data_IF_869885068765
#
_entry.id   IF_869885068765
#
_cell.length_a   1.000
_cell.length_b   1.000
_cell.length_c   1.000
_cell.angle_alpha   90.00
_cell.angle_beta   90.00
_cell.angle_gamma   90.00
#
_symmetry.space_group_name_H-M   'P 1'
#
loop_
_entity.id
_entity.type
_entity.pdbx_description
1 polymer ?
2 branched ?
3 non-polymer ?
4 non-polymer ?
5 water ?
#
# COMPACT_ATOMS: atom_id res chain seq x y z
N UNK A 1 34.23 18.90 29.34
CA UNK A 1 33.72 18.21 30.52
C UNK A 1 32.23 18.47 30.70
N UNK A 2 31.85 19.74 30.72
CA UNK A 2 30.45 20.09 30.75
C UNK A 2 29.80 19.65 29.44
N UNK A 3 30.58 19.70 28.37
CA UNK A 3 30.14 19.21 27.06
C UNK A 3 29.83 17.72 27.14
N UNK A 4 30.65 17.01 27.90
CA UNK A 4 30.49 15.58 28.09
C UNK A 4 29.15 15.28 28.77
N UNK A 5 28.83 16.08 29.78
CA UNK A 5 27.57 15.93 30.48
C UNK A 5 26.40 16.17 29.54
N UNK A 6 26.57 17.11 28.62
CA UNK A 6 25.51 17.40 27.66
C UNK A 6 25.23 16.27 26.67
N UNK A 7 26.28 15.58 26.19
CA UNK A 7 26.03 14.50 25.23
C UNK A 7 25.53 13.21 25.89
N UNK A 8 25.87 13.02 27.17
CA UNK A 8 25.37 11.88 27.93
C UNK A 8 23.90 12.10 28.23
N UNK A 9 23.53 13.35 28.44
CA UNK A 9 22.12 13.68 28.60
C UNK A 9 21.38 13.50 27.25
N UNK A 10 22.06 13.83 26.15
CA UNK A 10 21.47 13.61 24.83
C UNK A 10 21.28 12.12 24.54
N UNK A 11 22.27 11.31 24.93
CA UNK A 11 22.17 9.85 24.78
C UNK A 11 20.92 9.28 25.46
N UNK A 12 20.63 9.78 26.65
CA UNK A 12 19.49 9.32 27.43
C UNK A 12 18.17 9.74 26.80
N UNK A 13 18.10 10.99 26.35
CA UNK A 13 16.91 11.49 25.67
C UNK A 13 16.67 10.75 24.36
N UNK A 14 17.74 10.47 23.62
CA UNK A 14 17.63 9.82 22.32
C UNK A 14 17.11 8.39 22.49
N UNK A 15 17.65 7.70 23.49
CA UNK A 15 17.28 6.31 23.74
C UNK A 15 15.84 6.24 24.21
N UNK A 16 15.43 7.15 25.08
CA UNK A 16 14.03 7.20 25.52
C UNK A 16 13.10 7.50 24.36
N UNK A 17 13.51 8.44 23.50
CA UNK A 17 12.78 8.68 22.26
C UNK A 17 12.65 7.43 21.38
N UNK A 18 13.75 6.70 21.20
CA UNK A 18 13.72 5.48 20.39
C UNK A 18 12.79 4.42 20.99
N UNK A 19 12.81 4.28 22.31
CA UNK A 19 11.94 3.30 22.96
C UNK A 19 10.48 3.69 22.77
N UNK A 20 10.17 4.95 23.01
CA UNK A 20 8.79 5.40 22.93
C UNK A 20 8.29 5.37 21.49
N UNK A 21 9.19 5.61 20.55
CA UNK A 21 8.85 5.59 19.13
C UNK A 21 8.55 4.19 18.61
N UNK A 22 9.34 3.22 19.05
CA UNK A 22 9.08 1.81 18.70
C UNK A 22 7.67 1.40 19.14
N UNK A 23 7.28 1.82 20.34
CA UNK A 23 5.95 1.54 20.88
C UNK A 23 4.86 2.27 20.11
N UNK A 24 5.06 3.54 19.76
CA UNK A 24 3.98 4.28 19.10
C UNK A 24 3.84 3.92 17.61
N UNK A 25 4.87 3.31 17.03
CA UNK A 25 4.71 2.76 15.67
C UNK A 25 3.78 1.56 15.70
N UNK A 26 3.95 0.70 16.71
CA UNK A 26 3.14 -0.52 16.82
C UNK A 26 1.71 -0.13 17.12
N UNK A 27 1.55 0.88 17.98
CA UNK A 27 0.22 1.39 18.36
C UNK A 27 -0.51 1.96 17.13
N UNK A 28 0.17 2.82 16.39
CA UNK A 28 -0.37 3.41 15.16
C UNK A 28 -0.76 2.40 14.08
N UNK A 29 0.04 1.37 13.87
CA UNK A 29 -0.25 0.39 12.83
C UNK A 29 -1.36 -0.58 13.23
N UNK A 30 -1.63 -0.66 14.54
CA UNK A 30 -2.75 -1.49 14.99
C UNK A 30 -4.08 -0.74 14.88
N UNK A 31 -5.00 -1.26 14.06
CA UNK A 31 -4.91 -2.49 13.28
C UNK A 31 -4.85 -2.26 11.76
N UNK A 32 -4.89 -1.02 11.33
CA UNK A 32 -5.06 -0.74 9.90
C UNK A 32 -3.76 -0.47 9.16
N UNK A 33 -2.63 -0.78 9.77
CA UNK A 33 -1.37 -0.57 9.07
C UNK A 33 -0.45 -1.77 9.16
N UNK A 34 0.49 -1.87 8.22
CA UNK A 34 1.52 -2.90 8.24
C UNK A 34 2.82 -2.26 7.76
N UNK A 35 3.94 -2.57 8.44
CA UNK A 35 5.24 -2.09 7.99
C UNK A 35 6.02 -3.19 7.31
N UNK A 36 6.69 -2.87 6.21
CA UNK A 36 7.58 -3.81 5.52
C UNK A 36 8.81 -3.07 5.01
N UNK A 37 9.94 -3.29 5.68
CA UNK A 37 11.13 -2.56 5.31
C UNK A 37 10.95 -1.10 5.65
N UNK A 38 11.19 -0.23 4.67
CA UNK A 38 11.04 1.20 4.88
C UNK A 38 9.61 1.65 4.56
N UNK A 39 8.82 0.76 3.97
CA UNK A 39 7.45 1.09 3.60
C UNK A 39 6.44 0.90 4.74
N UNK A 40 5.42 1.76 4.76
CA UNK A 40 4.24 1.51 5.57
C UNK A 40 2.99 1.55 4.70
N UNK A 41 2.19 0.49 4.77
CA UNK A 41 0.88 0.47 4.11
C UNK A 41 -0.17 0.72 5.16
N UNK A 42 -1.17 1.53 4.82
CA UNK A 42 -2.26 1.80 5.74
C UNK A 42 -3.53 1.95 4.94
N UNK A 43 -4.60 1.31 5.40
CA UNK A 43 -5.89 1.48 4.74
C UNK A 43 -6.68 2.56 5.46
N UNK A 44 -7.47 3.32 4.70
CA UNK A 44 -8.34 4.32 5.29
C UNK A 44 -9.70 3.73 5.66
N UNK A 45 -9.94 2.50 5.23
CA UNK A 45 -11.18 1.82 5.55
C UNK A 45 -12.40 2.26 4.75
N UNK A 46 -12.16 3.01 3.68
CA UNK A 46 -13.26 3.39 2.78
C UNK A 46 -12.93 2.95 1.35
N UNK A 47 -13.94 3.00 0.48
CA UNK A 47 -13.73 2.62 -0.93
C UNK A 47 -13.87 3.81 -1.86
N UNK A 48 -13.04 3.84 -2.88
CA UNK A 48 -13.04 4.91 -3.87
C UNK A 48 -12.69 4.34 -5.24
N UNK A 49 -12.98 5.09 -6.29
CA UNK A 49 -12.55 4.70 -7.62
C UNK A 49 -11.05 4.79 -7.64
N UNK A 50 -10.41 4.22 -8.64
CA UNK A 50 -8.95 4.29 -8.69
C UNK A 50 -8.49 5.76 -8.72
N UNK A 51 -9.17 6.57 -9.53
CA UNK A 51 -8.77 7.96 -9.74
C UNK A 51 -8.81 8.75 -8.43
N UNK A 52 -9.91 8.62 -7.71
CA UNK A 52 -10.09 9.27 -6.41
C UNK A 52 -9.12 8.71 -5.36
N UNK A 53 -8.82 7.41 -5.45
CA UNK A 53 -7.90 6.80 -4.49
C UNK A 53 -6.50 7.38 -4.68
N UNK A 54 -6.10 7.56 -5.94
CA UNK A 54 -4.83 8.17 -6.27
C UNK A 54 -4.68 9.56 -5.66
N UNK A 55 -5.72 10.39 -5.80
CA UNK A 55 -5.72 11.74 -5.23
C UNK A 55 -5.62 11.67 -3.72
N UNK A 56 -6.43 10.81 -3.11
CA UNK A 56 -6.42 10.67 -1.66
C UNK A 56 -5.02 10.32 -1.11
N UNK A 57 -4.35 9.33 -1.71
CA UNK A 57 -3.03 8.92 -1.23
C UNK A 57 -1.95 9.98 -1.41
N UNK A 58 -1.99 10.67 -2.55
CA UNK A 58 -1.04 11.74 -2.84
C UNK A 58 -1.24 12.91 -1.89
N UNK A 59 -2.50 13.32 -1.75
CA UNK A 59 -2.87 14.42 -0.88
C UNK A 59 -2.43 14.16 0.56
N UNK A 60 -2.52 12.91 0.97
CA UNK A 60 -2.12 12.50 2.33
C UNK A 60 -0.61 12.47 2.50
N UNK A 61 0.12 12.57 1.40
CA UNK A 61 1.58 12.60 1.46
C UNK A 61 2.25 11.32 1.00
N UNK A 62 1.47 10.37 0.52
CA UNK A 62 2.01 9.11 0.05
C UNK A 62 1.64 8.80 -1.39
N UNK A 63 1.41 7.52 -1.68
CA UNK A 63 0.95 7.06 -2.99
C UNK A 63 0.21 5.76 -2.78
N UNK A 64 -0.34 5.21 -3.86
CA UNK A 64 -1.02 3.92 -3.80
C UNK A 64 0.00 2.80 -3.60
N UNK A 65 -0.46 1.63 -3.17
CA UNK A 65 0.46 0.53 -2.89
C UNK A 65 1.08 -0.08 -4.13
N UNK A 66 2.40 -0.20 -4.11
CA UNK A 66 3.15 -0.87 -5.17
C UNK A 66 3.93 -2.03 -4.57
N UNK A 67 3.27 -3.20 -4.39
CA UNK A 67 3.93 -4.35 -3.79
C UNK A 67 5.00 -4.91 -4.72
N UNK A 68 6.26 -4.87 -4.29
CA UNK A 68 7.38 -5.30 -5.12
C UNK A 68 7.97 -6.62 -4.66
N UNK A 69 7.29 -7.27 -3.73
CA UNK A 69 7.74 -8.57 -3.25
C UNK A 69 6.60 -9.31 -2.60
N UNK A 70 6.85 -10.58 -2.30
CA UNK A 70 5.85 -11.44 -1.67
C UNK A 70 5.46 -10.88 -0.31
N UNK A 71 6.47 -10.43 0.43
CA UNK A 71 6.29 -9.89 1.77
C UNK A 71 5.43 -8.65 1.77
N UNK A 72 5.68 -7.76 0.83
CA UNK A 72 4.85 -6.56 0.71
C UNK A 72 3.43 -6.95 0.31
N UNK A 73 3.31 -7.94 -0.56
CA UNK A 73 1.98 -8.35 -1.05
C UNK A 73 1.15 -8.97 0.06
N UNK A 74 1.79 -9.81 0.87
CA UNK A 74 1.17 -10.43 2.03
C UNK A 74 0.64 -9.38 3.00
N UNK A 75 1.41 -8.32 3.23
CA UNK A 75 0.97 -7.24 4.11
C UNK A 75 -0.30 -6.58 3.59
N UNK A 76 -0.39 -6.39 2.28
CA UNK A 76 -1.61 -5.83 1.70
C UNK A 76 -2.77 -6.80 1.87
N UNK A 77 -2.50 -8.08 1.62
CA UNK A 77 -3.53 -9.10 1.71
C UNK A 77 -4.08 -9.18 3.14
N UNK A 78 -3.22 -8.92 4.12
CA UNK A 78 -3.65 -8.86 5.52
C UNK A 78 -4.61 -7.69 5.74
N UNK A 79 -4.37 -6.57 5.08
CA UNK A 79 -5.26 -5.42 5.26
C UNK A 79 -6.62 -5.66 4.59
N UNK A 80 -6.63 -6.16 3.36
CA UNK A 80 -7.91 -6.40 2.71
C UNK A 80 -8.68 -7.55 3.37
N UNK A 81 -7.96 -8.52 3.94
CA UNK A 81 -8.61 -9.61 4.68
C UNK A 81 -9.36 -9.07 5.89
N UNK A 82 -8.69 -8.23 6.68
CA UNK A 82 -9.29 -7.61 7.85
C UNK A 82 -10.52 -6.80 7.47
N UNK A 83 -10.37 -5.98 6.44
CA UNK A 83 -11.46 -5.11 5.98
C UNK A 83 -12.52 -5.86 5.18
N UNK A 84 -12.20 -7.09 4.77
CA UNK A 84 -13.09 -7.91 3.93
C UNK A 84 -13.48 -7.16 2.65
N UNK A 85 -12.55 -6.39 2.10
CA UNK A 85 -12.81 -5.63 0.88
C UNK A 85 -11.55 -5.60 0.04
N UNK A 86 -11.67 -5.96 -1.24
CA UNK A 86 -10.55 -5.94 -2.18
C UNK A 86 -10.09 -4.49 -2.43
N UNK A 87 -8.77 -4.31 -2.61
CA UNK A 87 -8.19 -2.97 -2.72
C UNK A 87 -7.54 -2.72 -4.08
N UNK A 88 -7.57 -1.48 -4.53
CA UNK A 88 -6.84 -1.09 -5.73
C UNK A 88 -5.34 -1.05 -5.41
N UNK A 89 -4.52 -1.57 -6.32
CA UNK A 89 -3.07 -1.36 -6.26
C UNK A 89 -2.73 -0.14 -7.10
N UNK A 90 -1.44 0.22 -7.12
CA UNK A 90 -0.99 1.41 -7.86
C UNK A 90 -0.92 1.22 -9.37
N UNK A 91 -0.85 -0.05 -9.82
CA UNK A 91 -0.45 -0.33 -11.19
C UNK A 91 -1.61 -0.33 -12.19
N UNK A 92 -1.33 0.14 -13.41
CA UNK A 92 -2.31 0.13 -14.49
C UNK A 92 -1.67 -0.33 -15.79
N UNK A 93 -2.49 -0.74 -16.77
CA UNK A 93 -2.01 -0.96 -18.13
C UNK A 93 -2.62 0.06 -19.08
N UNK A 94 -2.87 1.26 -18.55
CA UNK A 94 -3.50 2.33 -19.33
C UNK A 94 -2.66 2.76 -20.52
N UNK A 95 -1.36 2.87 -20.34
CA UNK A 95 -0.52 3.30 -21.46
C UNK A 95 -0.41 2.22 -22.55
N UNK A 96 -0.26 0.97 -22.15
CA UNK A 96 -0.13 -0.13 -23.09
C UNK A 96 -0.88 -1.36 -22.61
N UNK A 97 -1.92 -1.76 -23.35
CA UNK A 97 -2.80 -2.83 -22.91
C UNK A 97 -2.12 -4.17 -22.73
N UNK A 98 -2.19 -4.72 -21.52
CA UNK A 98 -1.61 -6.02 -21.21
C UNK A 98 -0.26 -5.88 -20.53
N UNK A 99 0.24 -4.65 -20.51
CA UNK A 99 1.52 -4.33 -19.89
C UNK A 99 1.31 -3.44 -18.68
N UNK A 100 1.30 -4.05 -17.50
CA UNK A 100 1.05 -3.30 -16.28
C UNK A 100 2.33 -2.71 -15.72
N UNK A 101 2.27 -1.41 -15.43
CA UNK A 101 3.41 -0.67 -14.93
C UNK A 101 3.09 0.04 -13.61
N UNK A 102 4.13 0.43 -12.87
CA UNK A 102 3.96 1.26 -11.69
C UNK A 102 3.66 2.69 -12.16
N UNK A 103 3.27 3.59 -11.25
CA UNK A 103 3.02 4.96 -11.69
C UNK A 103 4.26 5.69 -12.24
N UNK A 104 5.44 5.16 -11.97
CA UNK A 104 6.68 5.70 -12.52
C UNK A 104 6.82 5.29 -13.99
N UNK A 105 6.12 4.24 -14.38
CA UNK A 105 6.19 3.75 -15.75
C UNK A 105 7.05 2.51 -15.93
N UNK A 106 7.74 2.07 -14.87
CA UNK A 106 8.56 0.85 -14.97
C UNK A 106 7.69 -0.39 -14.85
N UNK A 107 8.14 -1.51 -15.44
CA UNK A 107 7.34 -2.75 -15.38
C UNK A 107 7.41 -3.40 -14.00
N UNK A 108 6.44 -4.27 -13.69
CA UNK A 108 6.40 -4.95 -12.40
C UNK A 108 7.63 -5.81 -12.14
N UNK A 109 8.19 -5.68 -10.95
CA UNK A 109 9.29 -6.55 -10.52
C UNK A 109 8.72 -7.77 -9.78
N UNK A 110 7.41 -7.72 -9.57
CA UNK A 110 6.68 -8.76 -8.85
C UNK A 110 5.25 -8.77 -9.36
N UNK A 111 4.66 -9.95 -9.45
CA UNK A 111 3.29 -10.11 -9.92
C UNK A 111 2.67 -11.33 -9.27
N UNK A 112 1.37 -11.28 -8.98
CA UNK A 112 0.68 -12.40 -8.33
C UNK A 112 -0.74 -12.57 -8.90
N UNK A 113 -0.82 -12.68 -10.21
CA UNK A 113 -2.11 -12.77 -10.90
C UNK A 113 -2.86 -14.04 -10.56
N UNK A 114 -4.15 -13.90 -10.26
CA UNK A 114 -5.04 -15.03 -10.10
C UNK A 114 -5.06 -15.83 -11.41
N UNK A 115 -5.51 -17.10 -11.34
CA UNK A 115 -5.62 -17.87 -12.58
C UNK A 115 -6.54 -17.19 -13.60
N UNK A 116 -6.10 -17.09 -14.85
CA UNK A 116 -6.92 -16.54 -15.92
C UNK A 116 -6.77 -15.04 -16.10
N UNK A 117 -6.20 -14.37 -15.10
CA UNK A 117 -6.07 -12.92 -15.12
C UNK A 117 -4.63 -12.54 -15.51
N UNK A 118 -4.42 -11.30 -16.04
CA UNK A 118 -5.45 -10.30 -16.36
C UNK A 118 -6.22 -10.66 -17.62
N UNK A 119 -7.49 -10.25 -17.72
CA UNK A 119 -8.32 -10.61 -18.87
C UNK A 119 -9.01 -9.44 -19.58
N UNK A 120 -8.90 -8.24 -18.99
CA UNK A 120 -9.41 -7.01 -19.60
C UNK A 120 -10.90 -7.07 -19.93
N UNK A 121 -11.64 -7.84 -19.14
CA UNK A 121 -13.07 -8.02 -19.40
C UNK A 121 -13.92 -7.75 -18.16
N UNK A 122 -14.34 -6.50 -18.00
CA UNK A 122 -15.17 -6.10 -16.87
C UNK A 122 -16.67 -6.17 -17.13
N UNK A 123 -17.05 -6.92 -18.16
CA UNK A 123 -18.46 -7.01 -18.51
C UNK A 123 -18.98 -5.65 -18.89
N UNK A 124 -20.04 -5.19 -18.23
CA UNK A 124 -20.63 -3.90 -18.58
C UNK A 124 -19.72 -2.71 -18.24
N UNK A 125 -18.70 -2.95 -17.42
CA UNK A 125 -17.72 -1.91 -17.06
C UNK A 125 -16.70 -1.63 -18.17
N UNK A 126 -16.73 -2.45 -19.21
CA UNK A 126 -15.79 -2.28 -20.31
C UNK A 126 -14.42 -2.88 -20.01
N UNK A 127 -13.38 -2.20 -20.48
CA UNK A 127 -12.01 -2.64 -20.28
C UNK A 127 -11.60 -2.59 -18.80
N UNK A 128 -10.58 -3.38 -18.46
CA UNK A 128 -10.06 -3.41 -17.09
C UNK A 128 -8.59 -3.04 -17.13
N UNK A 129 -8.28 -1.89 -16.55
CA UNK A 129 -6.94 -1.33 -16.64
C UNK A 129 -6.31 -1.02 -15.30
N UNK A 130 -7.01 -1.36 -14.23
CA UNK A 130 -6.45 -1.24 -12.90
C UNK A 130 -6.35 -2.62 -12.27
N UNK A 131 -5.91 -2.67 -11.02
CA UNK A 131 -5.65 -3.95 -10.39
C UNK A 131 -6.22 -3.99 -8.96
N UNK A 132 -6.98 -5.03 -8.67
CA UNK A 132 -7.46 -5.26 -7.32
C UNK A 132 -6.73 -6.44 -6.67
N UNK A 133 -6.48 -6.35 -5.38
CA UNK A 133 -5.92 -7.48 -4.65
C UNK A 133 -6.98 -8.11 -3.73
N UNK A 134 -7.07 -9.44 -3.76
CA UNK A 134 -8.03 -10.22 -2.98
C UNK A 134 -7.46 -10.59 -1.61
N UNK A 135 -8.34 -11.04 -0.68
CA UNK A 135 -7.87 -11.48 0.64
C UNK A 135 -6.81 -12.58 0.58
N UNK A 136 -6.85 -13.42 -0.45
CA UNK A 136 -5.83 -14.45 -0.58
C UNK A 136 -4.50 -13.91 -1.14
N UNK A 137 -4.50 -12.62 -1.47
CA UNK A 137 -3.32 -12.00 -2.04
C UNK A 137 -3.26 -11.99 -3.55
N UNK A 138 -4.12 -12.77 -4.20
CA UNK A 138 -4.14 -12.84 -5.67
C UNK A 138 -4.66 -11.55 -6.31
N UNK A 139 -4.22 -11.30 -7.55
CA UNK A 139 -4.58 -10.08 -8.30
C UNK A 139 -5.60 -10.33 -9.40
N UNK A 140 -6.47 -9.35 -9.64
CA UNK A 140 -7.37 -9.35 -10.79
C UNK A 140 -7.41 -7.96 -11.43
N UNK A 141 -7.30 -7.89 -12.76
CA UNK A 141 -7.52 -6.60 -13.41
C UNK A 141 -9.00 -6.22 -13.36
N UNK A 142 -9.24 -4.99 -12.92
CA UNK A 142 -10.59 -4.53 -12.67
C UNK A 142 -10.75 -3.16 -13.33
N UNK A 143 -11.96 -2.82 -13.74
CA UNK A 143 -12.22 -1.51 -14.31
C UNK A 143 -11.85 -0.42 -13.31
N UNK A 144 -11.20 0.64 -13.79
CA UNK A 144 -10.72 1.70 -12.90
C UNK A 144 -11.85 2.51 -12.26
N UNK A 145 -13.02 2.48 -12.87
CA UNK A 145 -14.17 3.20 -12.37
C UNK A 145 -14.92 2.52 -11.23
N UNK A 146 -14.50 1.32 -10.84
CA UNK A 146 -15.16 0.63 -9.73
C UNK A 146 -14.69 1.18 -8.39
N UNK A 147 -15.44 0.90 -7.32
CA UNK A 147 -15.06 1.35 -5.98
C UNK A 147 -14.36 0.22 -5.26
N UNK A 148 -13.16 0.47 -4.76
CA UNK A 148 -12.43 -0.59 -4.05
C UNK A 148 -11.76 0.00 -2.80
N UNK A 149 -11.39 -0.87 -1.86
CA UNK A 149 -10.67 -0.41 -0.65
C UNK A 149 -9.45 0.46 -0.99
N UNK A 150 -9.33 1.57 -0.27
CA UNK A 150 -8.20 2.47 -0.45
C UNK A 150 -7.09 2.09 0.54
N UNK A 151 -5.95 1.63 0.04
CA UNK A 151 -4.75 1.45 0.86
C UNK A 151 -3.65 2.36 0.32
N UNK A 152 -3.00 3.11 1.21
CA UNK A 152 -1.94 4.01 0.77
C UNK A 152 -0.60 3.50 1.27
N UNK A 153 0.45 3.85 0.54
CA UNK A 153 1.80 3.46 0.85
C UNK A 153 2.61 4.72 1.25
N UNK A 154 3.31 4.63 2.37
CA UNK A 154 4.04 5.77 2.91
C UNK A 154 5.50 5.36 3.14
X LIG B 1 6.09 -3.16 -20.69
X LIG B 1 7.11 -4.06 -21.40
X LIG B 1 8.54 -3.77 -20.93
X LIG B 1 8.86 -2.27 -20.79
X LIG B 1 7.66 -1.38 -20.40
X LIG B 1 7.91 0.08 -20.78
X LIG B 1 6.71 -6.15 -20.09
X LIG B 1 6.51 -7.63 -20.20
X LIG B 1 6.80 -5.49 -21.25
X LIG B 1 9.42 -4.38 -21.85
X LIG B 1 9.83 -2.07 -19.77
X LIG B 1 6.41 -1.81 -20.91
X LIG B 1 8.35 0.20 -22.13
X LIG B 1 6.77 -5.64 -18.97
X LIG B 2 11.15 -2.56 -20.10
X LIG B 2 12.21 -1.64 -19.48
X LIG B 2 13.64 -2.17 -19.62
X LIG B 2 13.72 -3.68 -19.42
X LIG B 2 12.60 -4.38 -20.18
X LIG B 2 12.64 -5.91 -20.11
X LIG B 2 11.74 0.74 -19.40
X LIG B 2 11.46 1.98 -20.19
X LIG B 2 12.14 -0.32 -20.09
X LIG B 2 14.47 -1.50 -18.71
X LIG B 2 14.97 -4.10 -19.94
X LIG B 2 11.37 -3.91 -19.69
X LIG B 2 13.01 -6.33 -18.82
X LIG B 2 11.61 0.73 -18.17
X LIG B 3 15.82 -4.67 -18.93
X LIG B 3 16.83 -5.53 -19.68
X LIG B 3 17.86 -6.12 -18.73
X LIG B 3 18.47 -5.03 -17.85
X LIG B 3 17.37 -4.17 -17.21
X LIG B 3 17.97 -3.01 -16.40
X LIG B 3 17.46 -4.74 -20.67
X LIG B 3 18.90 -6.75 -19.45
X LIG B 3 19.24 -5.67 -16.85
X LIG B 3 16.47 -3.67 -18.17
X LIG B 3 18.89 -2.23 -17.14
X LIG B 4 18.25 -1.29 -18.04
X LIG B 4 19.13 -1.07 -19.26
X LIG B 4 20.46 -0.52 -18.78
X LIG B 4 20.15 0.82 -18.09
X LIG B 4 19.22 0.55 -16.91
X LIG B 4 18.89 1.80 -16.12
X LIG B 4 18.63 -0.11 -20.18
X LIG B 4 21.32 -0.34 -19.89
X LIG B 4 21.33 1.52 -17.70
X LIG B 4 18.03 -0.05 -17.39
X LIG B 4 18.32 1.45 -14.87
X LIG B 5 17.55 -0.59 -21.03
X LIG B 5 16.53 0.55 -21.17
X LIG B 5 15.47 0.26 -22.23
X LIG B 5 16.08 -0.25 -23.53
X LIG B 5 17.05 -1.40 -23.24
X LIG B 5 17.77 -1.81 -24.52
X LIG B 5 16.26 1.85 -19.12
X LIG B 5 15.43 2.09 -17.88
X LIG B 5 15.90 0.82 -19.88
X LIG B 5 14.74 1.44 -22.53
X LIG B 5 15.05 -0.67 -24.40
X LIG B 5 18.02 -1.03 -22.29
X LIG B 5 18.60 -2.92 -24.26
X LIG B 5 17.19 2.60 -19.38
X LIG C 1 -10.22 -9.28 -14.77
X LIG D 1 -6.33 -3.56 -19.62
X LIG E 1 -14.47 -9.46 -12.89
X LIG E 1 -15.08 -8.20 -13.03
X LIG E 1 -13.33 -9.62 -13.88
X LIG E 1 -12.33 -8.67 -13.60
X LIG E 1 -12.76 -11.03 -13.75
X LIG E 1 -11.57 -11.18 -14.52
#
# INVERSE_FOLDING_TARGET
TALRQQVETLQGQVQRLQKAFSQYKKVELFPNGRGVGEKIFKTGGFEKTFQDAQQVCTQAGGQMASPRSETENEALSQLVTAQNKAAFLSMTDIKTEGNFTYPTGEPLVYANWAPGEPNNNGGSSGAENCVEIFPNGKWNDKACGELRLVICEF
NAG C1 C2 C3 C4 C5 C6 C7 C8 N2 O3 O4 O5 O6 O7
NAG C1 C2 C3 C4 C5 C6 C7 C8 N2 O3 O4 O5 O6 O7
BMA C1 C2 C3 C4 C5 C6 O2 O3 O4 O5 O6
MAN C1 C2 C3 C4 C5 C6 O2 O3 O4 O5 O6
NAG C1 C2 C3 C4 C5 C6 C7 C8 N2 O3 O4 O5 O6 O7
CA CA
CA CA
GOL C1 O1 C2 O2 C3 O3
#
